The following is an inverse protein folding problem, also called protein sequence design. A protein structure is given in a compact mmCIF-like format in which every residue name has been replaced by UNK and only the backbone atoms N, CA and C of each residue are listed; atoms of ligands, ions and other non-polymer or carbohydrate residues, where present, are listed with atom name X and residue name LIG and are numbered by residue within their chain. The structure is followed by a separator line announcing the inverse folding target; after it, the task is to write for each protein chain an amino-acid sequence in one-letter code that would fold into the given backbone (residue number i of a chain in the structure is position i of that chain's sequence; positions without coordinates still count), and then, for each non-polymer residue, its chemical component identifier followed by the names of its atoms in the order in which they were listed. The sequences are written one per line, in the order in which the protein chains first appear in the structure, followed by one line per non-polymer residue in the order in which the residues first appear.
data_IF_819618304894
#
_entry.id   IF_819618304894
#
_cell.length_a   1.000
_cell.length_b   1.000
_cell.length_c   1.000
_cell.angle_alpha   90.00
_cell.angle_beta   90.00
_cell.angle_gamma   90.00
#
_symmetry.space_group_name_H-M   'P 1'
#
loop_
_entity.id
_entity.type
_entity.pdbx_description
1 polymer ?
#
# COMPACT_ATOMS: atom_id res chain seq x y z
N UNK A 1 19.71 3.18 -9.40
CA UNK A 1 18.29 2.64 -8.76
C UNK A 1 17.15 3.44 -8.57
N UNK A 2 16.16 3.23 -9.54
CA UNK A 2 15.15 4.18 -9.60
C UNK A 2 14.23 3.63 -8.64
N UNK A 3 13.41 4.08 -7.61
CA UNK A 3 12.29 2.65 -7.23
C UNK A 3 10.87 4.00 -6.97
N UNK A 4 9.98 3.18 -7.24
CA UNK A 4 8.14 3.86 -6.92
C UNK A 4 7.33 3.45 -6.32
N UNK A 5 6.59 4.00 -5.52
CA UNK A 5 5.68 3.10 -5.24
C UNK A 5 4.61 2.53 -5.89
N UNK A 6 4.23 1.66 -5.81
CA UNK A 6 3.65 0.87 -7.48
C UNK A 6 2.05 0.50 -7.07
N UNK A 7 2.26 -0.58 -5.64
CA UNK A 7 0.98 -1.38 -5.55
C UNK A 7 0.68 -1.33 -3.92
N UNK A 8 -0.25 -0.99 -3.61
CA UNK A 8 -0.76 -1.41 -2.09
C UNK A 8 -1.93 -2.25 -2.11
N UNK A 9 -1.87 -3.19 -1.18
CA UNK A 9 -2.72 -4.59 -1.05
C UNK A 9 -3.58 -4.32 0.60
N UNK A 10 -4.64 -4.50 0.41
CA UNK A 10 -5.41 -3.97 1.88
C UNK A 10 -6.29 -5.29 1.80
N UNK A 11 -6.11 -6.08 3.60
CA UNK A 11 -7.05 -7.15 3.30
C UNK A 11 -8.41 -6.65 4.15
N UNK A 12 -9.13 -7.27 3.47
CA UNK A 12 -10.62 -7.24 3.76
C UNK A 12 -11.80 -8.12 4.03
N UNK A 13 -12.15 -7.88 4.77
CA UNK A 13 -13.41 -8.70 5.34
C UNK A 13 -14.28 -9.37 4.71
N UNK A 14 -14.95 -8.21 3.67
CA UNK A 14 -15.82 -8.34 2.41
C UNK A 14 -15.63 -7.65 1.19
N UNK A 15 -15.05 -8.63 0.56
CA UNK A 15 -14.15 -8.39 -1.01
C UNK A 15 -15.38 -7.61 -1.81
N UNK A 16 -16.31 -8.01 -2.05
CA UNK A 16 -17.49 -7.31 -2.87
C UNK A 16 -17.88 -5.93 -2.05
N UNK A 17 -18.11 -5.77 -0.70
CA UNK A 17 -18.32 -4.55 0.07
C UNK A 17 -17.12 -3.56 -0.48
N UNK A 18 -15.69 -4.26 -0.47
CA UNK A 18 -15.01 -3.05 -0.71
C UNK A 18 -14.78 -2.44 -1.71
N UNK A 19 -15.03 -3.50 -2.96
CA UNK A 19 -15.11 -3.42 -4.39
C UNK A 19 -15.90 -2.03 -4.72
N UNK A 20 -17.03 -1.95 -4.06
CA UNK A 20 -18.32 -1.28 -4.40
C UNK A 20 -17.93 0.04 -3.57
N UNK A 21 -17.40 -0.10 -2.87
CA UNK A 21 -16.78 1.64 -2.42
C UNK A 21 -15.60 1.73 -3.35
N UNK A 22 -14.45 1.50 -3.58
CA UNK A 22 -13.90 1.55 -4.41
C UNK A 22 -14.03 2.00 -5.55
N UNK A 23 -15.04 1.51 -5.88
CA UNK A 23 -16.09 1.77 -7.63
C UNK A 23 -16.47 3.02 -7.45
N UNK A 24 -17.63 3.69 -6.38
CA UNK A 24 -17.88 4.52 -6.02
C UNK A 24 -17.21 5.48 -6.04
N UNK A 25 -16.22 5.46 -4.84
CA UNK A 25 -15.44 6.59 -4.31
C UNK A 25 -14.12 7.09 -5.10
N UNK A 26 -13.87 6.23 -6.31
CA UNK A 26 -13.02 6.70 -6.74
C UNK A 26 -13.23 6.69 -8.23
N UNK A 27 -13.85 6.05 -8.59
CA UNK A 27 -14.10 5.73 -10.01
C UNK A 27 -13.68 4.39 -10.59
N UNK A 28 -13.02 3.44 -9.76
CA UNK A 28 -11.81 2.77 -10.38
C UNK A 28 -13.06 1.98 -10.99
N UNK A 29 -12.74 1.20 -12.33
CA UNK A 29 -13.17 -0.02 -12.63
C UNK A 29 -12.27 -1.15 -13.40
N UNK A 30 -12.97 -2.07 -13.39
CA UNK A 30 -12.54 -3.17 -14.61
C UNK A 30 -11.16 -3.82 -14.10
N UNK A 31 -11.78 -4.31 -11.93
CA UNK A 31 -10.60 -4.91 -11.57
C UNK A 31 -10.19 -6.04 -12.06
N UNK A 32 -8.33 -6.79 -12.00
CA UNK A 32 -7.82 -7.65 -12.35
C UNK A 32 -8.20 -8.66 -11.38
N UNK A 33 -8.75 -9.80 -11.51
CA UNK A 33 -8.46 -11.01 -10.03
C UNK A 33 -7.24 -11.70 -10.31
N UNK A 34 -6.57 -11.97 -9.74
CA UNK A 34 -5.36 -12.52 -9.85
C UNK A 34 -5.34 -13.83 -9.76
N UNK A 35 -5.70 -15.27 -10.60
CA UNK A 35 -5.90 -16.57 -10.29
C UNK A 35 -4.76 -17.00 -9.53
N UNK A 36 -3.36 -16.44 -9.36
CA UNK A 36 -2.28 -16.92 -8.85
C UNK A 36 -2.18 -16.43 -7.27
N UNK A 37 -3.40 -15.82 -6.83
CA UNK A 37 -3.02 -15.50 -5.22
C UNK A 37 -3.62 -16.50 -4.77
N UNK A 38 -4.81 -17.62 -5.07
CA UNK A 38 -4.83 -18.69 -4.58
C UNK A 38 -4.36 -19.70 -4.22
N UNK A 39 -3.02 -19.75 -4.37
CA UNK A 39 -1.92 -20.69 -3.49
C UNK A 39 -1.41 -20.11 -2.77
N UNK A 40 -2.07 -18.83 -1.81
CA UNK A 40 -1.82 -17.77 -0.75
C UNK A 40 -3.34 -18.13 0.14
N UNK A 41 -3.92 -19.11 -0.66
CA UNK A 41 -5.84 -18.91 0.15
C UNK A 41 -6.42 -17.41 -0.01
N UNK A 42 -5.88 -16.93 -1.18
CA UNK A 42 -6.45 -15.56 -1.04
C UNK A 42 -7.17 -15.45 -2.54
N UNK A 43 -8.33 -14.48 -2.30
CA UNK A 43 -9.00 -13.81 -3.90
C UNK A 43 -8.77 -12.82 -3.74
N UNK A 44 -8.08 -11.63 -4.73
CA UNK A 44 -7.89 -10.05 -5.10
C UNK A 44 -8.90 -9.21 -6.06
N UNK A 45 -9.08 -8.23 -6.04
CA UNK A 45 -9.62 -7.25 -6.93
C UNK A 45 -8.42 -6.03 -6.80
N UNK A 46 -7.82 -5.97 -8.31
CA UNK A 46 -6.79 -5.13 -8.44
C UNK A 46 -6.95 -3.86 -9.29
N UNK A 47 -7.06 -2.62 -8.98
CA UNK A 47 -7.33 -1.87 -9.37
C UNK A 47 -6.82 -0.93 -9.77
N UNK A 48 -6.54 -0.42 -10.87
CA UNK A 48 -5.61 0.92 -11.74
C UNK A 48 -6.07 2.15 -11.29
N UNK A 49 -5.08 3.09 -10.20
CA UNK A 49 -5.28 4.28 -9.97
C UNK A 49 -4.03 4.72 -10.77
N UNK A 50 -4.63 5.19 -12.22
CA UNK A 50 -3.27 6.27 -13.23
C UNK A 50 -2.18 4.78 -13.19
N UNK A 51 -1.21 5.30 -12.82
CA UNK A 51 0.32 4.18 -13.01
C UNK A 51 0.61 3.96 -11.02
N UNK A 52 -0.78 3.65 -10.50
CA UNK A 52 -0.27 3.09 -9.36
C UNK A 52 -1.57 2.27 -9.20
N UNK A 53 -1.48 0.95 -8.34
CA UNK A 53 -2.08 0.01 -8.26
C UNK A 53 -3.07 0.15 -6.36
N UNK A 54 -4.65 -0.18 -6.60
CA UNK A 54 -4.93 -0.58 -5.20
C UNK A 54 -5.72 -2.29 -5.38
N UNK A 55 -5.34 -3.19 -4.19
CA UNK A 55 -5.57 -4.14 -4.47
C UNK A 55 -6.21 -4.39 -3.49
N UNK A 56 -7.44 -5.73 -3.59
CA UNK A 56 -8.05 -5.85 -2.35
C UNK A 56 -8.23 -7.36 -2.33
N UNK A 57 -7.67 -7.42 -1.18
CA UNK A 57 -7.79 -8.97 -1.21
C UNK A 57 -8.73 -10.24 0.71
N UNK A 58 -9.13 -10.75 -0.01
CA UNK A 58 -9.68 -11.80 1.09
C UNK A 58 -9.56 -13.15 1.54
N UNK A 59 -9.61 -13.42 2.32
CA UNK A 59 -8.89 -14.97 2.58
C UNK A 59 -9.70 -16.02 1.90
N UNK A 60 -9.71 -17.16 1.22
CA UNK A 60 -10.51 -18.40 0.61
C UNK A 60 -10.97 -19.16 1.72
N UNK A 61 -10.27 -19.61 2.34
CA UNK A 61 -10.80 -20.17 3.62
C UNK A 61 -10.91 -19.61 5.23
N UNK A 62 -11.28 -20.50 6.38
CA UNK A 62 -10.43 -19.62 7.89
C UNK A 62 -9.27 -20.14 7.86
N UNK A 63 -8.62 -19.98 8.95
CA UNK A 63 -7.05 -20.22 10.00
C UNK A 63 -6.39 -19.98 8.91
N UNK A 64 -6.20 -18.95 7.66
CA UNK A 64 -5.13 -18.52 7.13
C UNK A 64 -4.36 -17.37 7.38
N UNK A 65 -3.22 -17.46 6.97
CA UNK A 65 -2.61 -15.93 7.73
C UNK A 65 -3.09 -14.37 7.60
N UNK A 66 -3.76 -14.37 6.18
CA UNK A 66 -4.39 -12.79 6.37
C UNK A 66 -5.93 -13.02 7.37
N UNK A 67 -6.45 -14.22 7.20
CA UNK A 67 -7.62 -14.35 8.23
C UNK A 67 -7.25 -13.88 9.92
N UNK A 68 -5.96 -14.48 10.20
CA UNK A 68 -5.56 -14.26 11.42
C UNK A 68 -4.87 -12.98 11.27
N UNK A 69 -4.41 -12.25 10.48
CA UNK A 69 -4.37 -10.60 10.15
C UNK A 69 -5.85 -9.87 11.01
N UNK A 70 -6.57 -10.08 10.33
CA UNK A 70 -7.63 -9.49 10.19
C UNK A 70 -8.57 -9.68 11.22
N UNK A 71 -8.35 -10.76 12.02
CA UNK A 71 -8.53 -11.34 13.05
C UNK A 71 -8.08 -10.50 14.47
N UNK A 72 -6.20 -10.53 14.40
CA UNK A 72 -5.97 -9.29 15.12
C UNK A 72 -6.03 -7.93 15.17
N UNK A 73 -6.32 -7.51 13.59
CA UNK A 73 -6.18 -5.89 13.76
C UNK A 73 -7.94 -5.55 13.86
N UNK A 74 -8.68 -6.63 14.19
CA UNK A 74 -10.35 -6.19 14.95
C UNK A 74 -10.83 -5.58 13.47
N UNK A 75 -10.64 -6.28 12.21
CA UNK A 75 -11.30 -5.94 10.85
C UNK A 75 -10.28 -5.76 9.97
N UNK A 76 -10.94 -4.85 8.86
CA UNK A 76 -9.79 -4.32 7.70
C UNK A 76 -8.65 -3.68 8.01
N UNK A 77 -7.66 -3.84 6.90
CA UNK A 77 -6.02 -3.70 7.12
C UNK A 77 -5.22 -3.38 6.13
N UNK A 78 -4.80 -2.43 6.51
CA UNK A 78 -3.18 -2.46 5.17
C UNK A 78 -2.06 -3.40 5.16
N UNK A 79 -1.74 -4.90 3.89
CA UNK A 79 -1.52 -5.46 4.29
C UNK A 79 -0.09 -5.57 3.98
N UNK A 80 0.38 -5.09 2.12
CA UNK A 80 1.35 -5.07 1.25
C UNK A 80 1.46 -3.97 0.91
N UNK A 81 2.91 -3.28 1.09
CA UNK A 81 3.82 -2.00 0.08
C UNK A 81 4.34 -3.24 -0.65
N UNK A 82 3.76 -2.35 -2.02
CA UNK A 82 4.59 -2.68 -2.96
C UNK A 82 5.59 -2.08 -3.96
N UNK A 83 6.72 -2.02 -3.82
CA UNK A 83 7.63 -1.20 -4.61
C UNK A 83 8.04 -1.33 -5.63
N UNK A 84 8.48 -0.81 -6.83
CA UNK A 84 8.72 -0.92 -8.47
C UNK A 84 10.39 -0.55 -8.48
N UNK A 85 11.41 -1.26 -8.33
CA UNK A 85 12.56 -1.05 -9.21
C UNK A 85 13.15 -1.33 -10.37
N UNK A 86 14.10 -0.93 -10.66
CA UNK A 86 15.02 -1.17 -11.89
C UNK A 86 16.19 -1.80 -11.82
N UNK A 87 16.36 -2.03 -10.69
CA UNK A 87 17.49 -2.94 -10.47
C UNK A 87 16.99 -3.80 -9.06
N UNK A 88 16.54 -4.70 -9.73
CA UNK A 88 16.04 -5.91 -8.01
C UNK A 88 16.85 -7.08 -7.94
N UNK A 89 18.40 -6.76 -8.19
CA UNK A 89 19.44 -7.44 -7.67
C UNK A 89 19.80 -6.65 -7.01
N UNK A 90 20.43 -5.43 -6.83
CA UNK A 90 21.15 -4.61 -5.63
C UNK A 90 20.09 -4.73 -4.49
N UNK A 91 18.64 -4.66 -4.62
CA UNK A 91 17.73 -4.57 -3.66
C UNK A 91 17.87 -6.18 -2.81
N UNK A 92 17.44 -6.41 -3.57
CA UNK A 92 18.25 -8.22 -2.92
C UNK A 92 19.32 -8.33 -2.38
N UNK A 93 20.68 -7.74 -2.88
CA UNK A 93 21.58 -7.92 -2.19
C UNK A 93 21.54 -7.15 -0.93
N UNK A 94 21.01 -6.07 -0.73
CA UNK A 94 20.59 -5.37 0.37
C UNK A 94 19.91 -5.92 1.53
N UNK A 95 18.80 -6.71 1.04
CA UNK A 95 18.01 -7.32 1.83
C UNK A 95 18.74 -8.51 2.96
N UNK A 96 19.04 -9.21 1.95
CA UNK A 96 20.23 -10.09 2.01
C UNK A 96 21.07 -9.85 3.14
N UNK A 97 22.21 -8.75 3.00
CA UNK A 97 22.89 -8.34 3.71
C UNK A 97 22.67 -7.51 4.89
N UNK A 98 21.27 -7.14 4.98
CA UNK A 98 20.45 -6.13 6.43
C UNK A 98 19.90 -7.59 7.29
N UNK A 99 19.88 -8.91 6.54
CA UNK A 99 19.49 -10.13 7.30
C UNK A 99 18.17 -10.55 7.56
N UNK A 100 17.19 -9.56 6.33
CA UNK A 100 15.75 -9.65 6.42
C UNK A 100 15.54 -10.83 5.18
N UNK A 101 14.47 -11.57 6.34
CA UNK A 101 14.31 -12.84 5.76
C UNK A 101 13.33 -12.92 4.31
N UNK A 102 13.29 -13.55 3.36
CA UNK A 102 12.74 -13.38 2.19
C UNK A 102 11.45 -14.88 2.41
N UNK A 103 9.95 -14.47 2.47
CA UNK A 103 8.92 -15.03 2.22
C UNK A 103 8.25 -16.11 0.99
N UNK A 104 8.78 -15.06 0.19
CA UNK A 104 8.83 -15.76 -1.20
C UNK A 104 9.53 -14.76 -2.32
N UNK A 105 9.59 -15.46 -3.56
CA UNK A 105 10.18 -14.72 -4.89
C UNK A 105 9.62 -15.76 -6.23
N UNK A 106 9.35 -14.67 -7.05
CA UNK A 106 9.62 -14.95 -8.57
C UNK A 106 10.38 -14.00 -8.90
N UNK A 107 10.53 -14.92 -10.40
CA UNK A 107 11.37 -14.13 -11.66
C UNK A 107 10.70 -15.49 -12.62
N UNK A 108 9.94 -14.59 -13.81
CA UNK A 108 9.76 -14.79 -14.71
C UNK A 108 9.33 -13.93 -15.84
N UNK A 109 9.44 -14.38 -17.23
CA UNK A 109 8.95 -13.40 -18.39
C UNK A 109 9.68 -11.91 -18.10
N UNK A 110 10.17 -11.39 -18.10
CA UNK A 110 10.73 -10.38 -17.47
C UNK A 110 10.19 -9.65 -16.35
N UNK A 111 9.25 -10.29 -15.44
CA UNK A 111 8.84 -9.21 -14.37
C UNK A 111 9.61 -10.40 -12.99
N UNK A 112 9.38 -10.25 -11.83
CA UNK A 112 9.63 -10.64 -10.66
C UNK A 112 9.23 -9.69 -9.44
N UNK A 113 9.11 -10.93 -7.82
CA UNK A 113 8.85 -9.91 -6.93
C UNK A 113 10.17 -10.74 -6.04
N UNK A 114 10.24 -9.95 -4.67
CA UNK A 114 10.95 -10.36 -3.53
C UNK A 114 9.67 -10.46 -2.55
N UNK A 115 9.04 -11.11 -1.59
CA UNK A 115 8.32 -10.52 -0.58
C UNK A 115 9.46 -10.86 0.36
N UNK A 116 9.26 -9.52 1.82
CA UNK A 116 10.17 -9.78 2.53
C UNK A 116 9.06 -10.01 4.34
N UNK A 117 9.82 -10.34 5.01
CA UNK A 117 8.89 -11.37 6.25
C UNK A 117 8.78 -10.17 7.27
N UNK A 118 7.55 -10.01 7.33
CA UNK A 118 6.69 -8.66 7.99
C UNK A 118 7.46 -8.20 9.28
N UNK A 119 7.85 -9.52 10.29
CA UNK A 119 8.90 -9.68 11.28
C UNK A 119 9.84 -8.47 11.41
N UNK A 120 10.84 -8.40 10.30
CA UNK A 120 11.86 -8.14 9.78
C UNK A 120 12.05 -6.85 9.28
N UNK A 121 10.63 -6.06 8.72
CA UNK A 121 10.47 -5.02 8.53
C UNK A 121 10.16 -4.23 9.22
N UNK A 122 9.27 -4.18 10.29
CA UNK A 122 8.14 -3.92 11.31
C UNK A 122 6.61 -3.67 10.68
N UNK A 123 6.27 -4.86 10.87
CA UNK A 123 5.07 -5.25 10.99
C UNK A 123 4.21 -5.91 9.30
N UNK A 124 4.51 -5.27 8.56
CA UNK A 124 4.41 -5.17 7.00
C UNK A 124 4.60 -6.17 6.45
N UNK A 125 4.17 -6.67 4.92
CA UNK A 125 4.71 -7.02 3.78
C UNK A 125 5.29 -6.14 3.22
N UNK A 126 6.45 -5.92 2.50
CA UNK A 126 6.93 -5.76 1.47
C UNK A 126 7.41 -6.09 1.12
N UNK A 127 7.26 -5.58 -0.61
CA UNK A 127 7.54 -6.38 -1.89
C UNK A 127 8.43 -5.23 -2.68
N UNK A 128 9.32 -5.94 -2.94
CA UNK A 128 10.21 -5.15 -4.24
C UNK A 128 9.93 -5.78 -5.38
N UNK A 129 9.84 -5.11 -6.54
CA UNK A 129 9.29 -5.97 -7.66
C UNK A 129 9.97 -5.32 -8.95
N UNK A 130 10.13 -6.80 -9.86
CA UNK A 130 10.83 -5.69 -11.21
C UNK A 130 9.64 -6.17 -12.10
N UNK A 131 10.17 -5.17 -13.69
CA UNK A 131 9.41 -5.20 -14.82
C UNK A 131 10.19 -4.90 -16.29
N UNK A 132 10.60 -5.43 -17.31
CA UNK A 132 11.68 -5.54 -18.13
C UNK A 132 11.62 -4.29 -18.63
N UNK A 133 10.19 -3.46 -18.60
CA UNK A 133 9.91 -2.15 -19.10
C UNK A 133 9.24 -1.48 -17.61
N UNK A 134 9.74 -0.47 -17.33
CA UNK A 134 9.05 0.39 -16.56
C UNK A 134 7.79 0.47 -16.44
N UNK A 135 7.26 1.08 -17.02
CA UNK A 135 5.94 1.23 -17.96
C UNK A 135 4.76 0.10 -17.78
N UNK A 136 4.97 -1.24 -17.33
CA UNK A 136 4.88 -2.17 -17.20
C UNK A 136 4.27 -2.91 -15.93
N UNK A 137 3.53 -3.44 -15.50
CA UNK A 137 2.94 -4.13 -14.68
C UNK A 137 1.90 -5.31 -14.46
N UNK A 138 3.11 -6.40 -14.51
CA UNK A 138 1.77 -7.95 -14.72
C UNK A 138 0.68 -8.18 -13.77
N UNK A 139 0.78 -7.83 -12.35
CA UNK A 139 0.16 -7.85 -11.10
C UNK A 139 -0.87 -7.05 -11.58
N UNK A 140 -1.20 -6.15 -12.36
CA UNK A 140 -2.88 -5.43 -12.89
C UNK A 140 -3.03 -5.85 -13.94
N UNK A 141 -2.76 -7.46 -14.38
CA UNK A 141 -3.17 -8.21 -15.58
C UNK A 141 -2.86 -7.75 -16.55
N UNK A 142 -3.41 -8.79 -17.81
CA UNK A 142 -2.82 -8.04 -19.27
C UNK A 142 -3.15 -7.15 -19.98
N UNK A 143 -4.50 -6.81 -19.44
CA UNK A 143 -5.33 -5.63 -20.42
C UNK A 143 -5.66 -4.10 -19.51
N UNK A 144 -4.67 -4.02 -17.96
CA UNK A 144 -4.77 -2.96 -17.54
C UNK A 144 -4.30 -1.50 -18.35
N UNK A 145 -3.76 -1.23 -19.28
CA UNK A 145 -3.48 0.07 -19.90
C UNK A 145 -4.56 -0.16 -21.22
N UNK A 146 -5.79 -0.72 -20.78
CA UNK A 146 -6.59 -0.53 -22.33
C UNK A 146 -7.78 -0.31 -21.40
N UNK A 147 -7.53 -0.25 -19.87
CA UNK A 147 -9.39 -0.25 -19.08
C UNK A 147 -8.94 1.77 -18.81
N UNK A 148 -10.35 2.34 -19.24
CA UNK A 148 -10.15 3.49 -17.87
C UNK A 148 -9.98 3.70 -17.20
N UNK A 149 -8.65 4.54 -16.34
CA UNK A 149 -8.46 4.79 -15.16
C UNK A 149 -9.59 6.14 -14.57
N UNK A 150 -9.82 5.87 -13.60
CA UNK A 150 -9.28 7.13 -12.79
C UNK A 150 -8.45 8.08 -12.71
N UNK A 151 -8.55 9.73 -12.50
CA UNK A 151 -7.77 10.86 -12.37
C UNK A 151 -6.99 10.75 -10.95
N UNK A 152 -6.47 9.32 -10.17
CA UNK A 152 -5.92 9.41 -8.77
C UNK A 152 -5.24 8.34 -8.90
N UNK A 153 -4.09 8.37 -8.43
CA UNK A 153 -2.30 7.73 -7.77
C UNK A 153 -2.10 7.83 -6.41
N UNK A 154 -1.87 7.00 -5.79
CA UNK A 154 -1.23 6.40 -5.12
C UNK A 154 -0.06 6.86 -4.40
N UNK A 155 0.38 8.45 -4.01
CA UNK A 155 1.54 8.89 -3.77
C UNK A 155 2.17 8.89 -2.36
N UNK A 156 1.61 8.90 -1.53
CA UNK A 156 2.40 8.21 -0.10
C UNK A 156 1.46 7.23 0.93
N UNK A 157 2.69 6.27 1.76
CA UNK A 157 2.19 5.86 2.39
C UNK A 157 2.54 5.79 4.03
N UNK A 158 1.58 5.51 4.91
CA UNK A 158 2.23 6.06 6.40
C UNK A 158 1.82 4.67 7.48
N UNK A 159 3.65 4.52 7.27
CA UNK A 159 3.44 2.85 8.66
C UNK A 159 3.32 3.09 10.04
N UNK A 160 2.79 2.98 10.82
CA UNK A 160 2.45 3.51 11.94
C UNK A 160 3.59 2.01 12.90
N UNK A 161 3.97 2.71 14.06
CA UNK A 161 5.06 1.55 14.77
C UNK A 161 5.82 2.22 15.75
N UNK A 162 6.09 1.31 17.14
CA UNK A 162 6.59 2.44 18.44
C UNK A 162 7.80 2.96 18.75
N UNK A 163 8.54 2.54 17.32
CA UNK A 163 10.01 2.99 17.12
C UNK A 163 9.78 3.59 15.83
N UNK A 164 9.22 4.63 15.11
CA UNK A 164 9.10 5.26 13.83
C UNK A 164 10.98 5.54 13.30
N UNK A 165 11.56 5.93 13.78
CA UNK A 165 13.05 6.14 13.73
C UNK A 165 13.73 4.37 13.16
N UNK A 166 13.72 3.25 13.92
CA UNK A 166 13.72 2.62 13.88
C UNK A 166 13.83 1.25 12.70
N UNK A 167 12.27 1.51 12.39
CA UNK A 167 11.61 1.12 11.49
C UNK A 167 12.04 2.01 9.95
N UNK A 168 12.16 3.37 9.85
CA UNK A 168 12.71 3.89 8.58
C UNK A 168 14.12 3.69 8.41
N UNK A 169 14.94 3.59 9.27
CA UNK A 169 16.35 3.16 9.43
C UNK A 169 16.60 2.05 8.63
N UNK A 170 15.77 0.96 9.14
CA UNK A 170 15.74 -0.39 8.56
C UNK A 170 15.26 -0.40 7.14
N UNK A 171 14.23 0.03 6.75
CA UNK A 171 13.69 0.65 5.60
C UNK A 171 14.77 0.98 4.33
N UNK A 172 15.45 2.32 5.19
CA UNK A 172 16.52 2.98 4.76
C UNK A 172 17.61 1.88 4.10
N UNK A 173 18.17 0.84 4.76
CA UNK A 173 19.40 0.10 4.34
C UNK A 173 18.56 -1.13 3.43
N UNK A 174 17.24 -1.41 3.84
CA UNK A 174 16.86 -2.67 2.32
C UNK A 174 16.60 -1.06 1.13
N UNK A 175 16.21 -0.77 1.18
CA UNK A 175 16.17 0.00 0.04
C UNK A 175 17.22 1.13 -0.78
N UNK A 176 17.86 0.72 0.48
CA UNK A 176 19.45 1.58 -0.24
C UNK A 176 19.51 3.67 -0.45
N UNK A 177 18.36 3.78 0.22
CA UNK A 177 17.69 4.92 -0.02
C UNK A 177 17.84 6.13 1.71
N UNK A 178 18.17 7.55 1.80
CA UNK A 178 18.32 7.95 2.97
C UNK A 178 16.55 8.08 3.71
N UNK A 179 16.85 7.84 4.98
CA UNK A 179 15.47 8.39 5.38
C UNK A 179 15.89 9.72 6.89
N UNK A 180 15.07 10.72 6.73
CA UNK A 180 15.66 11.74 7.30
C UNK A 180 14.15 12.48 8.30
N UNK A 181 13.86 12.88 9.18
CA UNK A 181 13.16 13.54 10.04
C UNK A 181 12.59 14.50 9.01
N UNK A 182 10.82 14.03 9.09
CA UNK A 182 10.00 14.93 8.38
C UNK A 182 8.39 15.06 9.32
N UNK A 183 8.22 16.24 9.45
CA UNK A 183 7.25 16.77 10.47
C UNK A 183 7.19 15.93 11.98
N UNK A 184 6.25 15.27 12.47
CA UNK A 184 6.62 14.23 13.73
C UNK A 184 7.24 12.80 13.54
N UNK A 185 7.45 12.77 12.47
CA UNK A 185 7.73 11.17 12.13
C UNK A 185 9.60 10.92 11.18
N UNK A 186 9.41 10.24 10.39
CA UNK A 186 10.54 10.08 9.50
C UNK A 186 9.67 9.49 7.95
N UNK A 187 10.82 10.02 7.02
CA UNK A 187 10.28 9.65 5.55
C UNK A 187 11.77 9.13 5.01
N UNK A 188 11.23 7.86 3.80
CA UNK A 188 12.14 7.93 2.76
C UNK A 188 11.65 8.29 1.53
N UNK A 189 12.22 9.40 0.75
CA UNK A 189 11.27 9.77 -0.14
C UNK A 189 11.78 8.80 -1.81
N UNK A 190 10.70 8.46 -2.28
CA UNK A 190 10.96 7.49 -3.28
C UNK A 190 11.12 8.41 -5.06
N UNK A 191 11.99 8.06 -6.07
CA UNK A 191 11.87 8.68 -7.12
C UNK A 191 10.08 8.94 -7.42
N UNK A 192 9.21 7.77 -7.24
CA UNK A 192 7.80 8.23 -7.45
C UNK A 192 7.29 8.07 -6.25
N UNK A 193 6.64 8.61 -5.49
CA UNK A 193 6.04 8.79 -3.92
C UNK A 193 6.96 8.71 -3.36
N UNK A 194 6.41 8.13 -1.17
CA UNK A 194 7.58 8.59 -0.13
C UNK A 194 6.63 7.42 0.99
N UNK A 195 7.64 7.34 1.53
CA UNK A 195 7.23 6.05 2.63
C UNK A 195 7.63 7.17 3.91
N UNK A 196 6.11 7.12 4.46
CA UNK A 196 6.41 7.79 5.80
C UNK A 196 6.27 6.63 7.10
N UNK A 197 6.68 7.04 7.89
CA UNK A 197 7.07 6.41 9.89
C UNK A 197 6.71 7.46 10.70
N UNK A 198 5.62 6.64 11.24
CA UNK A 198 4.95 7.47 12.18
C UNK A 198 4.67 6.35 13.89
N UNK A 199 4.68 7.23 14.78
CA UNK A 199 4.45 6.67 16.13
C UNK A 199 2.84 5.79 15.98
N UNK A 200 2.77 4.17 16.42
CA UNK A 200 1.70 4.12 16.80
C UNK A 200 1.06 4.83 18.02
N UNK A 201 -0.11 5.28 17.79
CA UNK A 201 -1.03 6.10 18.35
C UNK A 201 -2.27 5.67 19.05
N UNK A 202 -2.75 4.68 18.45
CA UNK A 202 -4.04 4.03 18.41
C UNK A 202 -4.12 2.76 19.53
N UNK A 203 -2.86 2.17 19.18
CA UNK A 203 -2.60 0.56 19.42
C UNK A 203 -2.83 -0.32 19.44
N UNK A 204 -2.64 -0.35 18.29
CA UNK A 204 -2.87 -1.57 16.59
C UNK A 204 -1.62 -1.88 16.41
N UNK A 205 -0.56 -1.38 17.06
CA UNK A 205 0.60 -2.01 16.46
C UNK A 205 1.40 -1.37 15.20
N UNK A 206 2.42 -2.26 15.02
CA UNK A 206 2.97 -2.22 13.66
C UNK A 206 1.99 -2.03 12.25
N UNK A 207 1.76 -1.58 11.35
CA UNK A 207 1.09 -1.40 10.44
C UNK A 207 1.22 -0.77 9.08
N UNK A 208 0.49 -0.86 8.11
CA UNK A 208 0.22 -0.07 7.08
C UNK A 208 -1.11 1.14 7.29
N UNK A 209 -1.17 2.29 8.22
CA UNK A 209 -2.48 3.03 8.09
C UNK A 209 -3.13 3.81 7.70
N UNK A 210 -2.20 4.90 7.06
CA UNK A 210 -2.59 5.72 5.20
C UNK A 210 -1.90 5.19 4.41
N UNK A 211 -2.66 5.62 3.63
CA UNK A 211 -2.59 6.01 2.42
C UNK A 211 -2.90 7.67 1.72
N UNK A 212 -2.06 8.17 0.91
CA UNK A 212 -2.38 9.59 0.07
C UNK A 212 -2.38 9.27 -0.94
N UNK A 213 -3.85 9.54 -1.79
CA UNK A 213 -4.38 9.70 -2.82
C UNK A 213 -4.32 10.67 -3.67
N UNK A 214 -3.74 11.20 -4.74
CA UNK A 214 -3.68 12.58 -5.38
C UNK A 214 -4.97 12.12 -6.41
N UNK A 215 -5.56 13.30 -6.73
CA UNK A 215 -6.82 12.72 -7.40
C UNK A 215 -6.72 14.74 -7.93
N UNK A 216 -7.17 14.63 -9.43
CA UNK A 216 -7.69 16.11 -9.94
C UNK A 216 -8.91 16.59 -9.40
N UNK A 217 -10.04 16.07 -8.62
CA UNK A 217 -11.31 16.28 -8.62
C UNK A 217 -11.42 15.66 -7.05
N UNK A 218 -10.53 16.20 -5.76
CA UNK A 218 -10.35 15.89 -4.37
C UNK A 218 -11.70 16.17 -3.69
N UNK A 219 -12.61 17.14 -4.22
CA UNK A 219 -13.40 17.43 -3.59
C UNK A 219 -14.72 16.21 -3.35
N UNK A 220 -15.16 16.06 -5.18
CA UNK A 220 -15.60 14.89 -5.54
C UNK A 220 -15.81 13.38 -5.16
N UNK A 221 -14.00 13.11 -4.44
CA UNK A 221 -13.69 11.94 -4.03
C UNK A 221 -14.32 12.15 -2.67
N UNK A 222 -14.36 12.92 -1.90
CA UNK A 222 -14.43 13.51 -0.44
C UNK A 222 -15.91 13.95 -0.21
N UNK A 223 -16.74 13.97 -0.86
CA UNK A 223 -18.39 14.17 -1.36
C UNK A 223 -18.77 12.45 -1.54
N UNK A 224 -18.00 11.90 -2.52
CA UNK A 224 -18.62 10.54 -2.95
C UNK A 224 -18.62 9.60 -1.93
N UNK A 225 -16.90 9.86 -0.54
CA UNK A 225 -17.07 8.86 0.65
C UNK A 225 -17.86 9.16 1.53
N UNK A 226 -18.09 10.10 1.88
CA UNK A 226 -19.25 11.27 2.69
C UNK A 226 -20.40 10.37 2.25
N UNK A 227 -21.17 10.71 1.24
CA UNK A 227 -22.76 9.84 0.63
C UNK A 227 -22.27 8.23 1.04
N UNK A 228 -21.41 7.85 1.21
CA UNK A 228 -20.96 6.60 1.93
C UNK A 228 -20.60 5.94 3.38
N UNK A 229 -20.69 7.09 4.09
CA UNK A 229 -20.62 7.33 5.57
C UNK A 229 -19.11 7.05 5.92
N UNK A 230 -18.21 7.20 4.85
CA UNK A 230 -16.80 6.60 4.75
C UNK A 230 -15.77 7.55 5.24
N UNK A 231 -16.26 9.11 5.42
CA UNK A 231 -15.59 9.92 6.16
C UNK A 231 -15.55 10.22 7.84
N UNK A 232 -14.66 10.45 8.14
CA UNK A 232 -14.55 10.94 10.06
C UNK A 232 -15.22 12.10 9.98
N UNK A 233 -15.82 12.57 11.17
CA UNK A 233 -16.42 13.87 11.23
C UNK A 233 -15.68 14.93 11.29
N UNK A 234 -14.30 15.02 10.94
CA UNK A 234 -13.36 16.01 10.63
C UNK A 234 -13.11 15.99 8.84
N UNK A 235 -14.17 15.22 8.30
CA UNK A 235 -13.59 14.93 6.79
C UNK A 235 -12.63 14.18 6.51
N UNK A 236 -11.94 13.45 7.31
CA UNK A 236 -10.85 12.76 6.74
C UNK A 236 -11.64 11.26 6.77
N UNK A 237 -10.90 10.90 5.06
CA UNK A 237 -11.95 9.16 4.24
C UNK A 237 -11.52 8.02 5.52
N UNK A 238 -11.77 7.35 5.65
CA UNK A 238 -11.62 6.02 6.57
C UNK A 238 -12.04 4.66 6.20
N UNK A 239 -11.58 4.42 4.68
CA UNK A 239 -11.79 3.32 4.08
C UNK A 239 -10.50 1.74 4.64
N UNK A 240 -11.55 0.78 4.66
CA UNK A 240 -10.64 -0.51 4.85
C UNK A 240 -10.01 -0.49 6.11
N UNK A 241 -10.42 0.16 7.49
CA UNK A 241 -9.43 0.17 8.14
C UNK A 241 -8.13 1.13 8.30
N UNK A 242 -8.01 1.70 7.57
CA UNK A 242 -6.74 2.87 7.41
C UNK A 242 -7.49 4.42 6.86
N UNK A 243 -6.74 4.87 7.42
CA UNK A 243 -6.59 6.40 6.55
C UNK A 243 -6.75 6.75 5.28
N UNK A 244 -7.13 7.41 4.44
CA UNK A 244 -6.51 8.09 3.07
C UNK A 244 -6.94 9.85 3.35
N UNK A 245 -5.84 10.24 2.69
CA UNK A 245 -5.66 11.58 2.47
C UNK A 245 -6.12 11.78 1.03
N UNK A 246 -6.98 12.95 0.52
CA UNK A 246 -7.24 12.89 -0.89
C UNK A 246 -6.91 14.38 -0.94
N UNK A 247 -5.51 14.13 -2.23
CA UNK A 247 -4.73 15.53 -2.18
C UNK A 247 -5.28 15.98 -3.75
N UNK A 248 -5.17 17.33 -3.59
CA UNK A 248 -5.03 17.95 -5.14
C UNK A 248 -3.86 17.72 -5.85
N UNK A 249 -4.00 18.56 -7.38
CA UNK A 249 -2.84 18.82 -7.77
C UNK A 249 -2.38 19.44 -7.02
N UNK A 250 -0.47 19.26 -7.49
CA UNK A 250 0.49 19.45 -6.67
C UNK A 250 0.72 20.19 -5.09
N UNK A 251 -0.46 19.34 -4.14
CA UNK A 251 0.30 19.42 -3.02
C UNK A 251 1.00 18.18 -2.57
N UNK A 252 1.39 18.40 -1.39
CA UNK A 252 2.55 17.16 -1.05
C UNK A 252 1.58 16.51 0.43
N UNK A 253 2.12 15.02 0.17
CA UNK A 253 1.06 14.48 0.96
C UNK A 253 1.07 15.07 2.64
N UNK A 254 -0.05 15.30 3.50
CA UNK A 254 -0.07 15.72 4.78
C UNK A 254 0.41 14.22 5.59
N UNK A 255 1.18 14.43 6.38
CA UNK A 255 1.04 13.43 7.21
C UNK A 255 -0.09 13.69 8.30
N UNK A 256 -0.17 12.63 8.98
CA UNK A 256 -1.69 12.18 9.63
C UNK A 256 -0.38 12.15 11.14
N UNK A 257 -0.77 13.35 11.48
CA UNK A 257 -0.39 13.61 13.26
C UNK A 257 -1.70 12.63 14.13
N UNK A 258 -1.25 12.45 14.74
CA UNK A 258 -2.18 12.02 16.05
C UNK A 258 -2.63 13.43 16.50
N UNK A 259 -3.20 14.05 16.09
CA UNK A 259 -4.37 14.59 16.92
C UNK A 259 -5.61 13.93 17.27
N UNK A 260 -5.13 13.89 18.68
CA UNK A 260 -6.07 12.91 20.02
C UNK A 260 -7.58 14.37 19.93
N UNK A 261 -8.46 13.75 19.83
CA UNK A 261 -9.56 14.73 20.49
C UNK A 261 -9.97 15.14 21.70
N UNK A 262 -10.17 16.09 22.05
CA UNK A 262 -10.44 16.71 23.35
C UNK A 262 -10.11 16.09 24.47
#
# INVERSE_FOLDING_TARGET
MTLRLRQIAVAVTDLEGAQADAEAIFGASHPHEDPGVARYNLRNAVYRLEDTFLELLTPLTEGTTVGRLLAKQGGDCGYMVILQTDRIDEARSRAEEAGVRVVDQLDRNGCGFTHLHPRDVGGILLSIDYMSRWDQWEWGGPDWKSHPSPDCSIVAVEMHGPEPEIMARRWSRILGLPCSEHGTGWRIALDEGELLFLLDSDGRGEGLRAIAVRCAQPEAIVERAAQRGLTSPAGQLRLWGMSVSVLGPGSEPLLHSAQGGE
#
